data_IF_326213106536
#
_entry.id   IF_326213106536
#
_cell.length_a   1.000
_cell.length_b   1.000
_cell.length_c   1.000
_cell.angle_alpha   90.00
_cell.angle_beta   90.00
_cell.angle_gamma   90.00
#
_symmetry.space_group_name_H-M   'P 1'
#
loop_
_entity.id
_entity.type
_entity.pdbx_description
1 polymer ?
#
# COMPACT_ATOMS: atom_id res chain seq x y z
N UNK A 1 16.98 -0.02 -2.21
CA UNK A 1 15.96 -0.84 -3.16
C UNK A 1 17.09 -1.88 -3.97
N UNK A 2 18.48 -1.49 -4.43
CA UNK A 2 19.03 -2.00 -5.75
C UNK A 2 19.35 -3.34 -5.60
N UNK A 3 19.60 -3.84 -3.83
CA UNK A 3 20.10 -5.02 -3.11
C UNK A 3 18.78 -5.80 -2.87
N UNK A 4 17.34 -5.51 -3.08
CA UNK A 4 16.21 -5.99 -2.58
C UNK A 4 15.65 -6.48 -3.77
N UNK A 5 15.32 -8.05 -3.72
CA UNK A 5 14.81 -9.03 -4.61
C UNK A 5 12.89 -8.08 -4.22
N UNK A 6 12.39 -7.75 -5.27
CA UNK A 6 10.94 -7.36 -5.43
C UNK A 6 10.18 -8.64 -5.69
N UNK A 7 10.54 -9.65 -6.36
CA UNK A 7 9.93 -10.71 -6.88
C UNK A 7 10.04 -11.79 -5.44
N UNK A 8 11.16 -12.01 -4.40
CA UNK A 8 11.04 -12.82 -3.42
C UNK A 8 10.98 -12.32 -1.94
N UNK A 9 11.32 -10.66 -2.02
CA UNK A 9 10.59 -9.91 -0.73
C UNK A 9 9.85 -9.15 -0.20
N UNK A 10 8.84 -9.54 -1.19
CA UNK A 10 7.66 -8.38 -0.51
C UNK A 10 6.97 -9.25 0.06
N UNK A 11 6.66 -10.55 0.03
CA UNK A 11 5.19 -10.98 0.56
C UNK A 11 5.09 -12.03 1.88
N UNK A 12 5.99 -11.16 2.23
CA UNK A 12 7.00 -11.46 3.59
C UNK A 12 5.94 -11.62 5.01
N UNK A 13 4.73 -10.41 4.80
CA UNK A 13 4.04 -10.42 5.58
C UNK A 13 4.89 -8.89 6.52
N UNK A 14 4.84 -8.76 7.96
CA UNK A 14 5.21 -7.78 8.24
C UNK A 14 6.76 -7.83 8.83
N UNK A 15 7.60 -8.81 8.07
CA UNK A 15 8.95 -9.00 8.27
C UNK A 15 9.41 -8.10 6.54
N UNK A 16 8.91 -7.31 5.53
CA UNK A 16 9.03 -6.55 5.09
C UNK A 16 9.66 -5.78 5.75
N UNK A 17 11.08 -5.30 5.24
CA UNK A 17 11.70 -3.91 6.03
C UNK A 17 11.48 -2.21 5.74
N UNK A 18 10.89 -1.95 6.23
CA UNK A 18 10.44 -0.87 6.45
C UNK A 18 10.69 0.46 5.52
N UNK A 19 11.69 -0.07 5.21
CA UNK A 19 12.30 0.97 3.95
C UNK A 19 11.76 1.07 2.80
N UNK A 20 11.07 -0.40 2.49
CA UNK A 20 10.74 -0.26 1.36
C UNK A 20 9.57 0.11 1.05
N UNK A 21 8.61 0.41 2.11
CA UNK A 21 7.28 1.06 1.98
C UNK A 21 7.59 2.67 2.24
N UNK A 22 9.08 3.35 3.07
CA UNK A 22 8.88 4.72 2.71
C UNK A 22 9.79 5.10 1.03
N UNK A 23 9.94 4.33 0.40
CA UNK A 23 10.83 4.09 -0.79
C UNK A 23 9.91 4.36 -1.96
N UNK A 24 8.93 3.00 -1.83
CA UNK A 24 7.41 3.18 -2.36
C UNK A 24 6.93 4.42 -2.25
N UNK A 25 6.46 5.14 -0.98
CA UNK A 25 5.92 6.42 -0.55
C UNK A 25 6.15 7.45 -1.35
N UNK A 26 7.75 7.81 -1.61
CA UNK A 26 8.54 8.80 -1.96
C UNK A 26 8.18 8.23 -4.10
N UNK A 27 8.26 6.98 -4.27
CA UNK A 27 7.98 7.08 -6.13
C UNK A 27 6.80 7.75 -6.37
N UNK A 28 5.34 6.66 -5.23
CA UNK A 28 4.41 7.18 -5.36
C UNK A 28 4.00 8.77 -5.59
N UNK A 29 4.52 9.53 -4.90
CA UNK A 29 4.74 10.56 -4.14
C UNK A 29 5.06 11.58 -5.55
N UNK A 30 6.60 11.41 -6.01
CA UNK A 30 7.15 12.03 -6.92
C UNK A 30 6.24 11.29 -8.71
N UNK A 31 5.58 10.64 -8.67
CA UNK A 31 4.98 9.90 -9.68
C UNK A 31 3.55 10.95 -10.04
N UNK A 32 2.84 11.05 -8.99
CA UNK A 32 1.97 11.60 -8.83
C UNK A 32 1.82 13.34 -8.73
N UNK A 33 3.01 13.67 -8.57
CA UNK A 33 3.27 15.27 -9.03
C UNK A 33 3.80 15.59 -10.01
N UNK A 34 4.26 14.66 -10.30
CA UNK A 34 5.05 14.95 -12.20
C UNK A 34 4.21 14.64 -13.09
N UNK A 35 3.49 15.33 -14.11
CA UNK A 35 2.67 15.06 -14.63
C UNK A 35 3.49 14.58 -16.20
N UNK A 36 4.28 14.82 -16.58
CA UNK A 36 5.25 14.06 -17.53
C UNK A 36 5.50 12.51 -17.18
N UNK A 37 5.37 12.27 -16.06
CA UNK A 37 5.47 10.97 -15.91
C UNK A 37 4.40 9.82 -16.14
N UNK A 38 3.24 10.89 -16.14
CA UNK A 38 1.88 10.00 -16.88
C UNK A 38 1.72 9.02 -17.66
N UNK A 39 2.38 9.50 -18.75
CA UNK A 39 2.79 8.72 -19.89
C UNK A 39 3.69 7.16 -19.71
N UNK A 40 4.21 7.93 -18.52
CA UNK A 40 5.10 6.36 -18.16
C UNK A 40 5.24 5.12 -17.79
N UNK A 41 5.61 3.90 -17.91
CA UNK A 41 5.76 2.83 -17.53
C UNK A 41 5.26 2.68 -15.79
N UNK A 42 5.81 3.57 -15.14
CA UNK A 42 5.43 3.73 -13.69
C UNK A 42 4.11 4.24 -13.78
N UNK A 43 3.62 4.90 -14.71
CA UNK A 43 2.23 5.33 -14.26
C UNK A 43 1.47 3.88 -14.89
N UNK A 44 1.73 3.71 -15.56
CA UNK A 44 0.92 2.43 -16.79
C UNK A 44 0.81 1.11 -15.55
N UNK A 45 1.87 1.23 -14.96
CA UNK A 45 2.03 -0.41 -13.54
C UNK A 45 0.62 0.14 -12.49
N UNK A 46 -0.01 1.45 -12.72
CA UNK A 46 -1.49 1.33 -11.84
C UNK A 46 -2.14 1.17 -12.60
N UNK A 47 -3.64 0.87 -11.39
CA UNK A 47 -4.56 1.29 -11.46
C UNK A 47 -5.42 1.98 -11.87
N UNK A 48 -6.61 2.33 -12.93
CA UNK A 48 -7.30 3.31 -12.69
C UNK A 48 -7.98 4.05 -11.45
N UNK A 49 -8.08 3.31 -10.13
CA UNK A 49 -8.38 3.83 -8.88
C UNK A 49 -6.97 4.36 -8.36
N UNK A 50 -6.25 3.51 -8.77
CA UNK A 50 -4.82 4.14 -7.91
C UNK A 50 -4.50 5.16 -8.65
N UNK A 51 -4.24 5.76 -9.73
CA UNK A 51 -3.66 7.00 -11.06
C UNK A 51 -4.83 8.40 -10.19
N UNK A 52 -6.47 7.55 -9.90
CA UNK A 52 -6.99 8.95 -9.37
C UNK A 52 -6.94 9.05 -8.13
N UNK A 53 -6.61 8.22 -7.52
CA UNK A 53 -6.26 8.73 -5.90
C UNK A 53 -5.00 9.48 -5.61
N UNK A 54 -3.99 8.61 -6.41
CA UNK A 54 -2.18 9.63 -6.32
C UNK A 54 -2.49 11.26 -6.77
N UNK A 55 -3.19 11.13 -8.51
CA UNK A 55 -3.17 12.84 -8.65
C UNK A 55 -4.33 12.98 -7.37
N UNK A 56 -5.12 13.22 -6.66
CA UNK A 56 -5.46 13.84 -6.00
C UNK A 56 -4.55 13.99 -4.65
N UNK A 57 -4.25 13.22 -3.94
CA UNK A 57 -3.42 13.26 -2.87
C UNK A 57 -2.10 13.81 -2.83
N UNK A 58 -1.19 12.93 -3.80
CA UNK A 58 0.37 13.35 -3.95
C UNK A 58 1.09 15.24 -3.64
N UNK A 59 -0.13 15.89 -3.74
CA UNK A 59 -0.17 17.31 -3.88
C UNK A 59 0.29 18.06 -2.14
N UNK A 60 -1.03 17.57 -1.56
CA UNK A 60 -0.74 17.39 0.11
C UNK A 60 -0.02 16.45 0.87
N UNK A 61 0.10 15.25 0.33
CA UNK A 61 1.16 14.48 0.99
C UNK A 61 2.16 15.08 1.69
N UNK A 62 2.19 14.35 3.22
CA UNK A 62 3.48 14.82 3.70
C UNK A 62 4.42 13.87 4.56
N UNK A 63 5.43 13.64 4.01
CA UNK A 63 6.62 12.09 4.78
C UNK A 63 6.58 12.76 6.42
N UNK A 64 5.83 11.55 6.85
CA UNK A 64 5.94 11.52 8.50
C UNK A 64 7.09 10.13 8.82
N UNK A 65 7.55 9.96 9.85
CA UNK A 65 7.82 8.84 10.67
C UNK A 65 7.35 7.75 10.83
N UNK A 66 6.94 6.59 9.93
CA UNK A 66 6.40 5.52 10.05
C UNK A 66 7.02 4.51 9.94
N UNK A 67 7.09 3.43 11.02
CA UNK A 67 8.00 2.31 11.54
C UNK A 67 7.15 0.79 11.60
N UNK A 68 5.60 1.24 11.77
CA UNK A 68 5.12 -0.04 12.10
C UNK A 68 4.57 -0.42 10.77
N UNK A 69 4.43 -1.81 10.04
CA UNK A 69 4.33 -2.45 9.01
C UNK A 69 3.30 -3.34 9.09
N UNK A 70 1.74 -3.11 8.85
CA UNK A 70 0.59 -3.67 8.79
C UNK A 70 -0.03 -4.41 8.12
N UNK A 71 -1.05 -5.26 8.10
CA UNK A 71 -2.09 -5.93 7.23
C UNK A 71 -3.64 -4.66 7.42
N UNK A 72 -3.75 -4.74 6.36
CA UNK A 72 -4.89 -3.82 6.02
C UNK A 72 -5.94 -4.43 6.56
N UNK A 73 -6.09 -5.76 5.49
CA UNK A 73 -7.20 -7.05 6.19
C UNK A 73 -6.25 -8.05 7.40
N UNK A 74 -6.93 -7.74 8.46
CA UNK A 74 -6.16 -8.18 10.01
C UNK A 74 -6.04 -9.54 9.56
N UNK A 75 -5.16 -10.31 10.16
CA UNK A 75 -4.91 -11.80 10.11
C UNK A 75 -5.61 -12.62 11.45
N UNK A 76 -6.58 -12.31 12.15
CA UNK A 76 -6.69 -12.39 13.26
C UNK A 76 -8.69 -11.33 12.98
N UNK A 77 -9.18 -12.01 12.13
CA UNK A 77 -10.61 -10.80 11.80
C UNK A 77 -11.50 -11.35 13.10
N UNK A 78 -12.43 -9.97 13.19
CA UNK A 78 -13.54 -10.41 14.08
C UNK A 78 -14.26 -11.55 14.10
N UNK A 79 -15.10 -11.96 14.87
CA UNK A 79 -16.22 -13.15 15.16
C UNK A 79 -17.32 -12.98 13.77
N UNK A 80 -17.29 -14.19 13.07
CA UNK A 80 -18.01 -13.99 11.43
C UNK A 80 -17.46 -13.70 10.43
N UNK A 81 -16.25 -12.73 10.32
CA UNK A 81 -15.26 -12.66 9.11
C UNK A 81 -15.01 -13.40 8.89
N UNK A 82 -14.56 -13.25 6.99
CA UNK A 82 -13.55 -14.60 6.45
C UNK A 82 -12.35 -14.64 7.38
N UNK A 83 -11.37 -15.70 7.47
CA UNK A 83 -10.67 -15.48 7.58
C UNK A 83 -9.58 -15.96 6.40
N UNK A 84 -8.52 -15.32 5.91
CA UNK A 84 -7.51 -15.05 5.15
C UNK A 84 -6.39 -16.44 5.68
N UNK A 85 -6.09 -17.27 4.33
CA UNK A 85 -4.69 -18.28 4.55
C UNK A 85 -3.28 -17.25 5.11
N UNK A 86 -2.58 -17.49 5.93
CA UNK A 86 -1.42 -16.99 5.71
C UNK A 86 -0.62 -16.39 4.48
N UNK A 87 -0.75 -17.32 3.72
CA UNK A 87 -0.04 -16.87 2.38
C UNK A 87 -0.96 -15.70 2.16
N UNK A 88 -2.05 -15.02 1.99
CA UNK A 88 -3.03 -14.32 1.86
C UNK A 88 -2.93 -13.14 2.17
N UNK A 89 -2.80 -13.42 3.78
CA UNK A 89 -2.93 -12.19 4.43
C UNK A 89 -1.51 -11.43 4.63
N UNK A 90 -0.70 -12.23 4.36
CA UNK A 90 1.09 -11.73 4.00
C UNK A 90 1.29 -11.30 2.71
N UNK A 91 0.57 -11.06 1.47
CA UNK A 91 0.94 -10.54 0.70
C UNK A 91 1.53 -9.29 0.66
N UNK A 92 1.90 -8.07 -0.13
CA UNK A 92 2.45 -7.15 -0.13
C UNK A 92 1.32 -6.07 -0.86
N UNK A 93 0.40 -6.55 -1.14
CA UNK A 93 -1.00 -5.94 -1.12
C UNK A 93 -1.66 -5.48 -0.21
N UNK A 94 -1.68 -6.36 1.17
CA UNK A 94 -1.80 -6.20 2.10
C UNK A 94 -1.45 -5.56 3.40
N UNK A 95 -0.10 -5.16 3.10
CA UNK A 95 0.74 -4.63 3.96
C UNK A 95 0.55 -3.02 3.30
N UNK A 96 0.38 -2.00 4.60
CA UNK A 96 0.93 -0.87 5.01
C UNK A 96 1.61 -0.05 5.65
N UNK A 97 2.64 0.97 5.93
CA UNK A 97 3.28 1.53 7.38
C UNK A 97 2.70 2.35 7.71
N UNK A 98 2.49 2.36 9.10
CA UNK A 98 1.94 3.16 9.62
C UNK A 98 2.65 3.97 11.30
N UNK A 99 2.60 4.84 11.58
CA UNK A 99 2.85 5.07 13.20
C UNK A 99 2.68 4.13 14.27
N UNK A 100 3.96 4.07 15.05
CA UNK A 100 3.56 3.08 16.03
C UNK A 100 2.52 3.12 17.21
N UNK A 101 1.87 4.47 17.39
CA UNK A 101 0.51 5.09 17.88
C UNK A 101 -0.92 4.34 17.54
N UNK A 102 -0.81 4.39 16.38
CA UNK A 102 -1.80 3.79 15.07
C UNK A 102 -1.95 2.26 15.37
N UNK A 103 -1.11 1.51 15.61
CA UNK A 103 -0.87 0.21 15.32
C UNK A 103 -1.20 -0.17 16.96
N UNK A 104 -0.29 0.24 18.14
CA UNK A 104 -0.66 -0.49 19.35
C UNK A 104 -2.35 -0.83 20.00
N UNK A 105 -2.85 -0.18 18.84
CA UNK A 105 -4.40 -0.28 19.71
C UNK A 105 -5.65 -1.30 19.37
N UNK A 106 -5.12 -1.62 18.35
CA UNK A 106 -6.35 -2.53 16.86
C UNK A 106 -5.86 -3.28 15.74
N UNK A 107 -5.21 -4.19 16.47
CA UNK A 107 -4.80 -5.43 15.05
C UNK A 107 -5.73 -6.03 14.45
N UNK A 108 -6.61 -6.03 14.90
CA UNK A 108 -7.86 -6.69 14.38
C UNK A 108 -8.63 -6.08 13.61
N UNK A 109 -8.93 -4.86 13.46
CA UNK A 109 -10.15 -4.26 12.53
C UNK A 109 -10.00 -4.34 11.12
N UNK A 110 -11.35 -4.69 11.07
CA UNK A 110 -11.43 -4.95 9.36
C UNK A 110 -11.16 -3.21 8.66
N UNK A 111 -11.27 -3.58 7.15
CA UNK A 111 -10.85 -2.69 6.27
C UNK A 111 -11.58 -1.35 6.58
N UNK A 112 -12.32 -1.67 6.52
CA UNK A 112 -13.88 -0.36 6.50
C UNK A 112 -14.06 0.47 7.66
N UNK A 113 -13.08 -0.73 8.79
CA UNK A 113 -12.54 0.43 10.28
C UNK A 113 -11.99 1.12 10.02
N UNK A 114 -10.82 0.36 9.56
CA UNK A 114 -9.46 0.94 9.60
C UNK A 114 -9.29 2.54 8.52
N UNK A 115 -9.94 2.82 7.79
CA UNK A 115 -10.39 3.60 6.72
C UNK A 115 -11.21 4.84 7.83
N UNK A 116 -12.23 4.36 8.51
CA UNK A 116 -13.11 5.00 8.86
C UNK A 116 -12.18 6.03 10.43
N UNK A 117 -11.58 5.14 11.02
CA UNK A 117 -10.88 5.27 12.43
C UNK A 117 -9.21 6.47 11.89
N UNK A 118 -8.62 6.01 10.90
CA UNK A 118 -7.30 6.22 10.51
C UNK A 118 -7.76 7.78 9.60
N UNK A 119 -7.31 8.76 9.44
CA UNK A 119 -7.55 9.96 8.50
C UNK A 119 -6.28 10.06 7.80
N UNK A 120 -6.85 9.37 6.41
CA UNK A 120 -6.51 8.42 5.35
C UNK A 120 -5.53 10.02 5.06
N UNK A 121 -5.56 11.07 4.70
CA UNK A 121 -4.48 12.17 4.65
C UNK A 121 -3.22 12.26 5.12
N UNK A 122 -3.58 11.62 6.10
CA UNK A 122 -2.22 11.50 7.39
C UNK A 122 -1.79 9.83 7.15
N UNK A 123 -2.23 9.27 6.78
CA UNK A 123 -1.73 8.05 6.43
C UNK A 123 -0.27 7.92 5.23
N UNK A 124 0.38 6.50 5.09
CA UNK A 124 1.18 6.29 3.70
C UNK A 124 0.49 6.56 2.42
N UNK A 125 1.09 7.06 1.70
CA UNK A 125 0.43 6.66 0.15
C UNK A 125 -0.03 5.31 -0.53
N UNK A 126 0.50 4.40 0.06
CA UNK A 126 0.39 3.04 -0.49
C UNK A 126 -1.24 3.00 0.44
N UNK A 127 -1.43 3.43 2.01
CA UNK A 127 -2.65 3.04 2.55
C UNK A 127 -3.72 4.15 2.37
N UNK A 128 -3.52 5.32 1.47
CA UNK A 128 -4.50 5.92 0.51
C UNK A 128 -4.91 4.91 -0.77
N UNK A 129 -4.26 4.52 -0.98
CA UNK A 129 -4.03 3.68 -2.46
C UNK A 129 -5.17 2.72 -2.33
N UNK A 130 -4.97 2.10 -1.10
CA UNK A 130 -5.78 1.21 -0.36
C UNK A 130 -7.37 1.36 -0.09
N UNK A 131 -7.14 2.34 0.64
CA UNK A 131 -8.93 3.20 1.07
C UNK A 131 -9.43 3.38 -0.07
N UNK A 132 -8.88 4.08 -1.16
CA UNK A 132 -9.50 4.37 -2.38
C UNK A 132 -10.07 3.19 -3.20
N UNK A 133 -9.47 2.03 -3.48
CA UNK A 133 -9.99 1.12 -3.64
C UNK A 133 -11.02 0.29 -2.94
N UNK A 134 -10.88 0.39 -1.49
CA UNK A 134 -11.68 -0.33 -0.82
C UNK A 134 -13.10 0.86 -0.75
N UNK A 135 -13.03 2.05 -1.57
CA UNK A 135 -13.84 3.11 -1.17
C UNK A 135 -14.75 2.79 -2.89
N UNK A 136 -13.87 2.32 -3.67
CA UNK A 136 -14.20 2.19 -5.18
C UNK A 136 -15.03 1.36 -5.34
N UNK A 137 -14.58 0.12 -5.07
CA UNK A 137 -15.25 -1.38 -5.39
C UNK A 137 -16.04 -2.01 -3.94
N UNK A 138 -16.08 -1.41 -3.22
CA UNK A 138 -16.94 -1.72 -1.31
C UNK A 138 -16.38 -2.92 -1.10
N UNK A 139 -15.46 -3.68 -1.53
CA UNK A 139 -14.68 -4.74 -0.39
C UNK A 139 -13.15 -4.74 -0.43
N UNK A 140 -12.46 -5.34 0.80
CA UNK A 140 -10.87 -5.89 0.23
C UNK A 140 -10.78 -6.79 0.93
N UNK A 141 -11.00 -7.72 -0.94
CA UNK A 141 -10.26 -9.70 -0.44
C UNK A 141 -9.41 -9.91 -1.18
N UNK A 142 -9.36 -11.25 -1.06
CA UNK A 142 -7.86 -11.99 -2.55
C UNK A 142 -7.95 -11.20 -3.51
N UNK A 143 -8.77 -11.16 -4.06
CA UNK A 143 -8.86 -10.23 -5.51
C UNK A 143 -8.27 -8.95 -5.50
N UNK A 144 -8.85 -7.73 -4.48
CA UNK A 144 -7.64 -6.34 -3.98
C UNK A 144 -6.49 -6.76 -4.13
N UNK A 145 -6.26 -7.39 -2.92
CA UNK A 145 -5.25 -7.20 -2.40
C UNK A 145 -4.01 -8.17 -3.38
N UNK A 146 -4.21 -8.75 -4.41
CA UNK A 146 -3.52 -9.42 -5.55
C UNK A 146 -3.60 -8.40 -6.37
N UNK A 147 -4.63 -7.67 -6.54
CA UNK A 147 -3.90 -6.75 -8.10
C UNK A 147 -3.62 -5.66 -7.54
N UNK A 148 -3.74 -4.55 -6.04
CA UNK A 148 -3.13 -3.98 -5.59
C UNK A 148 -1.26 -4.21 -5.28
N UNK A 149 -1.29 -5.90 -4.92
CA UNK A 149 -0.18 -6.13 -4.95
C UNK A 149 1.09 -5.99 -6.16
N UNK A 150 -0.01 -6.32 -7.18
CA UNK A 150 0.81 -6.33 -8.30
C UNK A 150 1.30 -5.18 -9.15
N UNK A 151 0.34 -4.19 -8.61
CA UNK A 151 0.62 -2.79 -8.94
C UNK A 151 1.95 -2.23 -8.41
N UNK A 152 1.92 -2.52 -7.05
CA UNK A 152 3.25 -2.01 -6.29
C UNK A 152 4.47 -2.71 -6.62
N UNK A 153 4.04 -3.74 -6.59
CA UNK A 153 5.52 -4.52 -7.02
C UNK A 153 6.12 -4.10 -8.56
N UNK A 154 4.90 -4.14 -9.67
CA UNK A 154 5.42 -3.70 -10.90
C UNK A 154 5.97 -2.07 -10.70
N UNK A 155 5.57 -0.96 -9.67
CA UNK A 155 6.13 0.35 -9.81
C UNK A 155 7.47 0.24 -9.19
N UNK A 156 7.93 -0.36 -8.36
CA UNK A 156 9.33 -1.09 -7.53
C UNK A 156 10.14 -1.40 -8.68
N UNK A 157 9.54 -2.32 -9.55
CA UNK A 157 10.51 -3.14 -10.64
C UNK A 157 10.94 -1.84 -11.77
N UNK A 158 10.24 -1.16 -12.24
CA UNK A 158 10.34 -0.12 -13.50
C UNK A 158 10.57 1.19 -12.38
N UNK A 159 10.92 1.39 -11.32
CA UNK A 159 11.36 2.15 -10.85
C UNK A 159 13.47 2.07 -10.76
N UNK A 160 13.36 0.44 -10.18
CA UNK A 160 14.78 -0.20 -10.43
C UNK A 160 14.78 -0.06 -11.17
N UNK A 161 14.45 -0.60 -12.47
CA UNK A 161 14.99 -0.28 -13.71
C UNK A 161 15.22 0.57 -14.42
N UNK A 162 14.96 1.94 -14.17
CA UNK A 162 15.35 3.05 -14.84
C UNK A 162 16.43 4.08 -13.86
N UNK A 163 17.32 3.19 -12.96
CA UNK A 163 18.19 4.02 -12.75
C UNK A 163 19.51 3.03 -12.73
N UNK A 164 20.69 4.07 -13.92
CA UNK A 164 21.79 3.74 -14.07
C UNK A 164 22.56 2.88 -13.08
#
# INVERSE_FOLDING_TARGET
>A
LRAYDADEGLDLGVKVPNFVFNVLDYILWDLGRNPSAEAGPLWAALGDVERSVLSQRAGSFRFRYRTSVEHFYPVVPGEGQKVLTSTEVNRFGNLCIMGRRENSQRNNLMPVSKVKQYSSDEQSLKFQLMAGILHAEGDWDVPQIKEHGNSMRRVIQEWQGKRP
#
